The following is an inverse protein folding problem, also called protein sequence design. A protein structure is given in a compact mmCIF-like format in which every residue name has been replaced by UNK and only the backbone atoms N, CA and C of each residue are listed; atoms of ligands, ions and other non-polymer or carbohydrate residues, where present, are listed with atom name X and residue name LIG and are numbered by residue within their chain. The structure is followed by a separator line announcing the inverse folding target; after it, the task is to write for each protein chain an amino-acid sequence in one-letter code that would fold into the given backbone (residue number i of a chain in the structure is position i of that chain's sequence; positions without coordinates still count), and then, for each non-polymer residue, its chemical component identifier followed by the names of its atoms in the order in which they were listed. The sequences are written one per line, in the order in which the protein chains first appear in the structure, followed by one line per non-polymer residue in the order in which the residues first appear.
data_IF_212579485993
#
_entry.id   IF_212579485993
#
_cell.length_a   1.000
_cell.length_b   1.000
_cell.length_c   1.000
_cell.angle_alpha   90.00
_cell.angle_beta   90.00
_cell.angle_gamma   90.00
#
_symmetry.space_group_name_H-M   'P 1'
#
loop_
_entity.id
_entity.type
_entity.pdbx_description
1 polymer ?
#
# COMPACT_ATOMS: atom_id res chain seq x y z
N UNK A 1 20.71 4.54 16.34
CA UNK A 1 20.73 3.80 14.36
C UNK A 1 20.84 5.38 13.59
N UNK A 2 21.73 5.18 12.67
CA UNK A 2 21.73 6.19 11.92
C UNK A 2 20.60 6.53 11.29
N UNK A 3 20.06 7.51 11.13
CA UNK A 3 18.62 8.26 10.43
C UNK A 3 18.93 7.83 8.96
N UNK A 4 19.98 7.35 8.11
CA UNK A 4 20.40 7.09 6.82
C UNK A 4 20.50 5.85 6.45
N UNK A 5 20.38 5.05 7.62
CA UNK A 5 19.99 3.52 7.58
C UNK A 5 18.45 3.18 7.46
N UNK A 6 17.59 3.81 8.65
CA UNK A 6 15.68 3.94 8.60
C UNK A 6 15.60 4.53 7.37
N UNK A 7 16.06 5.00 6.37
CA UNK A 7 15.42 6.31 5.51
C UNK A 7 15.75 4.93 4.20
N UNK A 8 17.07 4.47 4.32
CA UNK A 8 17.38 3.84 3.34
C UNK A 8 16.41 2.01 3.05
N UNK A 9 16.20 1.98 4.05
CA UNK A 9 15.13 0.73 4.16
C UNK A 9 13.60 0.50 3.66
N UNK A 10 13.43 2.12 4.66
CA UNK A 10 12.18 2.64 4.20
C UNK A 10 11.42 3.13 2.48
N UNK A 11 12.76 3.34 2.01
CA UNK A 11 12.92 3.99 0.49
C UNK A 11 12.85 2.29 0.06
N UNK A 12 13.81 1.28 0.55
CA UNK A 12 13.78 0.00 -0.49
C UNK A 12 12.28 -0.47 -0.44
N UNK A 13 11.57 -0.30 0.80
CA UNK A 13 10.49 -0.99 1.45
C UNK A 13 9.38 -0.42 0.08
N UNK A 14 8.98 0.24 0.26
CA UNK A 14 7.98 1.69 -0.32
C UNK A 14 8.16 1.57 -1.64
N UNK A 15 9.13 1.67 -2.48
CA UNK A 15 9.66 1.13 -3.99
C UNK A 15 9.38 -0.26 -4.14
N UNK A 16 9.45 -1.13 -3.15
CA UNK A 16 8.99 -2.57 -4.01
C UNK A 16 7.39 -2.45 -3.90
N UNK A 17 7.08 -1.95 -2.66
CA UNK A 17 5.16 -2.16 -3.13
C UNK A 17 4.89 -1.36 -3.54
N UNK A 18 5.27 -0.10 -4.37
CA UNK A 18 5.04 0.73 -5.40
C UNK A 18 4.72 0.53 -6.92
N UNK A 19 6.17 -0.48 -6.83
CA UNK A 19 6.10 -1.73 -8.39
C UNK A 19 4.92 -2.68 -8.11
N UNK A 20 4.65 -3.17 -7.18
CA UNK A 20 3.68 -3.96 -7.04
C UNK A 20 2.26 -3.78 -7.11
N UNK A 21 2.31 -2.59 -7.00
CA UNK A 21 0.74 -1.68 -6.96
C UNK A 21 0.54 -1.25 -8.27
N UNK A 22 1.66 -0.29 -8.64
CA UNK A 22 1.38 -0.05 -9.80
C UNK A 22 1.32 -0.92 -11.25
N UNK A 23 1.85 -1.82 -11.05
CA UNK A 23 1.79 -3.38 -12.00
C UNK A 23 0.14 -3.62 -11.97
N UNK A 24 -0.39 -3.71 -10.55
CA UNK A 24 -1.69 -3.92 -10.82
C UNK A 24 -2.92 -3.06 -11.36
N UNK A 25 -2.58 -1.76 -11.10
CA UNK A 25 -3.56 -0.64 -11.47
C UNK A 25 -3.19 -0.70 -13.16
N UNK A 26 -1.74 -0.79 -13.63
CA UNK A 26 -1.76 -0.68 -15.26
C UNK A 26 -2.41 -1.46 -15.66
N UNK A 27 -2.41 -2.94 -15.13
CA UNK A 27 -3.03 -4.19 -16.16
C UNK A 27 -4.52 -4.02 -15.22
N UNK A 28 -5.05 -3.20 -14.74
CA UNK A 28 -6.65 -3.77 -14.63
C UNK A 28 -7.44 -2.26 -15.16
N UNK A 29 -6.06 -1.11 -15.01
CA UNK A 29 -6.83 -0.45 -16.30
C UNK A 29 -7.23 -0.94 -18.08
N UNK A 30 -6.12 -2.08 -18.49
CA UNK A 30 -6.06 -2.41 -19.94
C UNK A 30 -7.22 -3.62 -19.91
N UNK A 31 -7.05 -4.33 -18.92
CA UNK A 31 -7.80 -5.56 -18.54
C UNK A 31 -8.93 -5.25 -17.38
N UNK A 32 -10.16 -5.31 -17.46
CA UNK A 32 -10.62 -4.66 -16.00
C UNK A 32 -11.08 -5.97 -15.22
N UNK A 33 -10.70 -7.38 -15.40
CA UNK A 33 -10.82 -8.57 -14.82
C UNK A 33 -9.61 -9.08 -13.90
N UNK A 34 -10.17 -8.69 -12.37
CA UNK A 34 -9.76 -9.38 -11.39
C UNK A 34 -9.14 -10.50 -11.67
N UNK A 35 -8.05 -11.63 -12.27
CA UNK A 35 -7.93 -12.93 -11.95
C UNK A 35 -7.67 -13.37 -10.45
N UNK A 36 -8.23 -14.54 -9.86
CA UNK A 36 -8.11 -15.16 -8.98
C UNK A 36 -6.53 -15.40 -8.43
N UNK A 37 -5.41 -15.37 -9.16
CA UNK A 37 -4.09 -15.06 -8.47
C UNK A 37 -4.57 -13.43 -8.52
N UNK A 38 -4.34 -12.61 -9.27
CA UNK A 38 -4.17 -11.02 -8.46
C UNK A 38 -4.98 -10.84 -7.12
N UNK A 39 -6.22 -11.24 -6.97
CA UNK A 39 -7.33 -11.54 -6.29
C UNK A 39 -6.69 -11.90 -5.00
N UNK A 40 -6.01 -12.99 -4.91
CA UNK A 40 -5.60 -13.95 -3.52
C UNK A 40 -3.81 -12.90 -3.15
N UNK A 41 -3.19 -12.31 -3.93
CA UNK A 41 -1.68 -11.78 -3.71
C UNK A 41 -2.55 -10.20 -3.25
N UNK A 42 -3.67 -10.10 -3.72
CA UNK A 42 -3.89 -8.72 -2.82
C UNK A 42 -4.43 -8.20 -1.66
N UNK A 43 -5.45 -9.80 -1.49
CA UNK A 43 -6.34 -9.77 -0.10
C UNK A 43 -4.98 -10.33 0.55
N UNK A 44 -3.96 -11.11 0.46
CA UNK A 44 -3.02 -11.52 1.29
C UNK A 44 -2.16 -10.07 2.03
N UNK A 45 -1.73 -9.29 0.73
CA UNK A 45 -1.13 -7.80 1.07
C UNK A 45 -2.05 -7.06 2.04
N UNK A 46 -3.07 -6.75 1.58
CA UNK A 46 -4.23 -5.94 2.71
C UNK A 46 -4.55 -6.57 3.87
N UNK A 47 -4.69 -8.48 4.45
CA UNK A 47 -4.75 -8.79 5.23
C UNK A 47 -3.50 -8.49 6.44
N UNK A 48 -2.34 -8.39 5.31
CA UNK A 48 -0.96 -7.87 6.52
C UNK A 48 -0.96 -6.83 6.89
N UNK A 49 -1.65 -5.98 6.37
CA UNK A 49 -1.79 -4.60 6.71
C UNK A 49 -2.98 -4.76 7.97
N UNK A 50 -3.58 -5.07 8.05
CA UNK A 50 -4.79 -5.12 8.70
C UNK A 50 -4.29 -5.81 9.93
N UNK A 51 -3.33 -6.65 9.96
CA UNK A 51 -3.17 -7.81 11.07
C UNK A 51 -2.47 -7.09 12.36
N UNK A 52 -3.23 -6.48 13.14
CA UNK A 52 -2.92 -6.17 14.77
C UNK A 52 -1.54 -6.91 15.47
N UNK A 53 -1.60 -7.85 15.04
CA UNK A 53 -0.35 -9.28 15.27
C UNK A 53 0.59 -9.35 14.63
N UNK A 54 0.80 -8.90 13.57
CA UNK A 54 1.78 -9.00 11.99
C UNK A 54 2.92 -8.46 13.24
N UNK A 55 4.11 -9.34 13.35
CA UNK A 55 5.52 -9.18 13.68
C UNK A 55 6.43 -9.02 12.31
N UNK A 56 5.61 -8.89 11.32
CA UNK A 56 6.60 -8.82 10.61
C UNK A 56 7.06 -6.99 10.32
N UNK A 57 8.25 -6.55 10.32
CA UNK A 57 8.49 -5.18 10.55
C UNK A 57 7.70 -4.16 9.27
N UNK A 58 8.15 -5.08 8.19
CA UNK A 58 7.79 -4.32 6.96
C UNK A 58 6.41 -3.99 7.01
N UNK A 59 5.39 -4.84 6.82
CA UNK A 59 4.06 -4.56 7.16
C UNK A 59 3.83 -3.60 8.15
N UNK A 60 4.16 -3.70 9.74
CA UNK A 60 4.12 -2.98 10.36
C UNK A 60 4.38 -0.44 9.63
N UNK A 61 5.26 -1.20 9.19
CA UNK A 61 5.99 -0.12 8.70
C UNK A 61 5.00 0.56 7.64
N UNK A 62 4.31 -0.15 7.08
CA UNK A 62 3.69 0.60 5.69
C UNK A 62 2.55 0.01 6.12
N UNK A 63 1.73 0.12 7.28
CA UNK A 63 0.22 0.21 7.81
C UNK A 63 0.71 1.08 8.72
N UNK A 64 1.82 1.41 9.26
CA UNK A 64 1.78 3.18 9.67
C UNK A 64 1.73 4.04 8.98
N UNK A 65 2.17 3.79 7.31
CA UNK A 65 2.40 4.70 6.35
C UNK A 65 1.08 5.35 6.04
N UNK A 66 0.56 4.04 5.49
CA UNK A 66 -0.94 4.37 4.81
C UNK A 66 -1.71 4.51 6.10
N UNK A 67 -1.68 3.91 7.29
CA UNK A 67 -2.90 4.41 8.26
C UNK A 67 -2.68 6.31 8.21
N UNK A 68 -1.45 6.58 8.66
CA UNK A 68 -1.30 8.34 8.40
C UNK A 68 -2.28 8.70 7.55
N UNK A 69 -1.72 8.24 6.32
CA UNK A 69 -2.26 8.86 5.02
C UNK A 69 -3.83 8.94 5.04
N UNK A 70 -4.40 7.72 5.41
CA UNK A 70 -5.93 7.67 5.05
C UNK A 70 -6.60 8.58 6.15
N UNK A 71 -6.01 9.11 7.54
CA UNK A 71 -6.35 9.87 8.48
C UNK A 71 -6.29 10.96 7.90
N UNK A 72 -5.30 11.47 7.02
CA UNK A 72 -5.07 12.82 6.64
C UNK A 72 -6.09 12.82 5.54
N UNK A 73 -6.43 11.96 4.93
CA UNK A 73 -8.12 12.05 4.18
C UNK A 73 -9.32 11.89 4.72
N UNK A 74 -9.30 11.74 6.29
CA UNK A 74 -10.85 11.37 7.07
C UNK A 74 -11.12 10.19 6.77
N UNK A 75 -10.31 9.28 6.86
CA UNK A 75 -10.83 7.95 6.17
C UNK A 75 -10.53 6.95 7.58
N UNK A 76 -11.01 6.04 7.92
CA UNK A 76 -11.21 5.18 9.31
C UNK A 76 -10.13 3.88 8.69
N UNK A 77 -8.99 3.82 8.84
CA UNK A 77 -7.88 2.92 8.32
C UNK A 77 -8.71 1.69 8.36
N UNK A 78 -9.18 0.96 9.13
CA UNK A 78 -9.43 -0.36 9.60
C UNK A 78 -10.71 -0.58 8.43
N UNK A 79 -11.99 -0.06 8.59
CA UNK A 79 -13.38 0.37 8.18
C UNK A 79 -12.66 0.37 6.54
N UNK A 80 -11.74 1.44 5.72
CA UNK A 80 -11.28 1.20 4.73
C UNK A 80 -10.62 -0.01 4.14
N UNK A 81 -9.53 -0.57 4.92
CA UNK A 81 -9.01 -1.59 4.39
C UNK A 81 -9.69 -2.76 4.36
N UNK A 82 -10.34 -3.30 5.31
CA UNK A 82 -12.14 -4.22 5.57
C UNK A 82 -12.79 -4.24 4.45
N UNK A 83 -13.12 -2.79 3.37
CA UNK A 83 -13.97 -2.48 2.99
C UNK A 83 -13.34 -2.83 1.74
N UNK A 84 -12.06 -2.61 1.22
CA UNK A 84 -11.31 -3.06 -0.06
C UNK A 84 -11.23 -4.70 -0.02
N UNK A 85 -10.50 -4.81 1.08
CA UNK A 85 -10.75 -6.68 1.10
C UNK A 85 -11.84 -6.93 0.48
N UNK A 86 -13.21 -6.71 0.93
CA UNK A 86 -14.27 -7.00 0.34
C UNK A 86 -14.68 -6.75 -0.76
N UNK A 87 -14.18 -5.57 -2.00
CA UNK A 87 -14.52 -5.43 -3.02
C UNK A 87 -13.56 -6.23 -4.17
N UNK A 88 -12.45 -6.21 -3.27
CA UNK A 88 -11.38 -7.18 -3.97
C UNK A 88 -11.99 -8.94 -4.52
N UNK A 89 -12.53 -9.14 -3.37
CA UNK A 89 -13.38 -10.71 -3.31
C UNK A 89 -15.02 -10.58 -4.11
N UNK A 90 -15.42 -9.39 -4.42
CA UNK A 90 -16.34 -9.69 -5.12
C UNK A 90 -15.94 -8.57 -6.36
N UNK A 91 -14.35 -8.84 -6.86
CA UNK A 91 -13.53 -8.20 -8.25
C UNK A 91 -14.67 -7.38 -8.07
N UNK A 92 -14.72 -6.15 -7.46
CA UNK A 92 -15.53 -4.57 -8.39
C UNK A 92 -14.43 -3.92 -8.74
N UNK A 93 -14.04 -4.04 -9.35
CA UNK A 93 -12.46 -3.37 -10.04
C UNK A 93 -12.99 -1.74 -10.27
N UNK A 94 -14.22 -1.78 -10.50
CA UNK A 94 -14.22 -0.14 -10.69
C UNK A 94 -14.14 0.86 -9.12
N UNK A 95 -14.19 -0.15 -7.72
CA UNK A 95 -14.06 0.45 -6.23
C UNK A 95 -12.74 -0.22 -6.07
N UNK A 96 -12.20 -1.28 -6.82
CA UNK A 96 -10.91 -1.67 -5.90
C UNK A 96 -9.73 -0.46 -6.45
N UNK A 97 -9.80 -0.07 -7.84
CA UNK A 97 -8.56 0.89 -8.51
C UNK A 97 -8.43 2.00 -7.72
N UNK A 98 -9.64 2.78 -7.32
CA UNK A 98 -9.31 3.81 -6.67
C UNK A 98 -9.05 3.54 -5.38
N UNK A 99 -9.20 2.75 -4.71
CA UNK A 99 -8.67 2.69 -3.05
C UNK A 99 -7.05 2.06 -3.31
N UNK A 100 -6.68 1.29 -4.43
CA UNK A 100 -5.61 0.90 -4.14
C UNK A 100 -4.56 2.21 -4.75
N UNK A 101 -4.92 3.41 -5.73
CA UNK A 101 -4.57 4.42 -6.23
C UNK A 101 -4.34 5.22 -5.03
N UNK A 102 -5.28 5.16 -4.14
CA UNK A 102 -4.85 5.63 -2.85
C UNK A 102 -4.01 5.40 -2.06
N UNK A 103 -3.72 3.76 -1.85
CA UNK A 103 -2.90 3.42 -1.09
C UNK A 103 -0.96 3.62 -1.92
N UNK A 104 -1.11 3.45 -3.52
CA UNK A 104 0.16 4.15 -4.01
C UNK A 104 0.96 5.44 -3.72
N UNK A 105 -0.37 6.44 -3.68
CA UNK A 105 0.03 7.58 -3.47
C UNK A 105 0.45 7.56 -1.94
N UNK A 106 -0.12 6.87 -1.18
CA UNK A 106 0.82 7.16 0.41
C UNK A 106 1.96 6.61 0.76
N UNK A 107 2.25 5.72 -0.70
CA UNK A 107 3.58 4.92 -0.22
C UNK A 107 4.35 6.00 -0.95
N UNK A 108 4.06 6.47 -2.29
CA UNK A 108 4.62 6.96 -2.85
C UNK A 108 5.02 8.80 -2.50
N UNK A 109 4.66 9.52 -1.65
CA UNK A 109 5.13 10.27 -1.26
C UNK A 109 6.08 10.03 -0.08
N UNK A 110 5.98 9.06 1.04
CA UNK A 110 6.69 8.41 1.80
C UNK A 110 8.13 7.68 1.03
N UNK A 111 7.85 7.39 -0.11
CA UNK A 111 9.26 7.29 -0.75
C UNK A 111 9.83 8.03 -0.61
N UNK A 112 8.71 9.42 -1.94
CA UNK A 112 9.80 10.71 -1.93
C UNK A 112 10.51 11.16 -1.36
N UNK A 113 9.83 11.74 0.16
CA UNK A 113 10.20 12.30 1.03
C UNK A 113 11.41 11.78 2.07
N UNK A 114 11.79 10.48 2.15
CA UNK A 114 12.28 9.73 2.38
C UNK A 114 13.67 9.70 1.12
N UNK A 115 13.66 9.84 -0.33
CA UNK A 115 14.66 9.94 -0.77
C UNK A 115 15.82 11.42 -0.50
N UNK A 116 14.63 12.23 -0.50
CA UNK A 116 14.94 13.95 -0.07
C UNK A 116 15.77 13.86 1.15
N UNK A 117 15.63 13.03 2.24
CA UNK A 117 16.45 13.40 3.34
C UNK A 117 17.73 12.46 2.85
N UNK A 118 17.78 11.55 2.17
CA UNK A 118 19.11 10.16 1.81
C UNK A 118 19.68 11.33 1.10
N UNK A 119 19.53 11.89 0.06
CA UNK A 119 20.01 12.70 -0.71
C UNK A 119 21.02 14.08 -0.17
N UNK A 120 19.91 14.39 0.75
CA UNK A 120 20.42 15.38 2.11
C UNK A 120 20.35 16.59 1.23
N UNK A 121 18.81 16.87 1.26
CA UNK A 121 18.05 17.80 1.22
C UNK A 121 17.30 18.40 2.30
#
# INVERSE_FOLDING_TARGET
MSNIGINTNTFRLTSKYLDILNDFIVKAKIHPEITDARQEQLIDFVSKLTDVNNAEPQFQMLSSIIERELRNFNKKPDVFLNTLIQDIKNKDTETVIPKIELITEALDVENSEVLAKIIGD
#
